data_IF_280639798024
#
_entry.id   IF_280639798024
#
_cell.length_a   1.000
_cell.length_b   1.000
_cell.length_c   1.000
_cell.angle_alpha   90.00
_cell.angle_beta   90.00
_cell.angle_gamma   90.00
#
_symmetry.space_group_name_H-M   'P 1'
#
loop_
_entity.id
_entity.type
_entity.pdbx_description
1 polymer ?
#
# COMPACT_ATOMS: atom_id res chain seq x y z
N UNK A 1 4.44 8.99 -3.95
CA UNK A 1 3.84 8.62 -3.00
C UNK A 1 2.81 8.75 -2.10
N UNK A 2 1.15 8.33 -1.92
CA UNK A 2 0.01 8.48 -0.93
C UNK A 2 0.92 7.97 0.21
N UNK A 3 0.26 8.77 1.39
CA UNK A 3 0.03 8.81 2.72
C UNK A 3 -1.47 9.56 3.04
N UNK A 4 -2.26 8.09 2.93
CA UNK A 4 -3.59 8.39 3.44
C UNK A 4 -3.82 8.73 5.40
N UNK A 5 -4.46 9.87 5.62
CA UNK A 5 -4.80 9.71 7.21
C UNK A 5 -5.54 8.76 7.59
N UNK A 6 -5.02 8.11 8.53
CA UNK A 6 -5.66 6.92 9.75
C UNK A 6 -5.89 5.75 8.74
N UNK A 7 -4.87 5.65 8.01
CA UNK A 7 -5.18 4.08 7.13
C UNK A 7 -3.80 3.68 7.53
N UNK A 8 -3.79 2.30 7.36
CA UNK A 8 -2.74 1.12 7.84
C UNK A 8 -2.32 1.09 6.51
N UNK A 9 -2.17 2.20 5.60
CA UNK A 9 -1.01 1.82 3.85
C UNK A 9 -1.04 3.04 3.63
N UNK A 10 0.64 2.62 2.73
CA UNK A 10 0.44 3.68 1.37
C UNK A 10 0.34 3.44 0.02
N UNK A 11 0.87 3.96 -0.87
CA UNK A 11 0.43 3.55 -1.88
C UNK A 11 1.88 4.62 -2.91
N UNK A 12 2.49 3.67 -4.13
CA UNK A 12 3.26 4.26 -4.62
C UNK A 12 2.70 3.45 -6.26
N UNK A 13 2.37 4.79 -6.81
CA UNK A 13 2.34 4.72 -7.94
C UNK A 13 2.62 5.04 -9.11
N UNK A 14 3.02 4.03 -9.94
CA UNK A 14 4.43 4.02 -11.10
C UNK A 14 3.66 4.52 -12.59
N UNK A 15 4.59 5.30 -13.59
CA UNK A 15 4.53 5.70 -14.92
C UNK A 15 4.94 4.03 -15.52
N UNK A 16 4.59 4.29 -16.70
CA UNK A 16 5.10 3.28 -17.83
C UNK A 16 6.80 3.59 -17.45
N UNK A 17 7.74 2.40 -18.00
CA UNK A 17 7.47 0.99 -18.30
C UNK A 17 7.22 0.27 -17.27
N UNK A 18 6.95 0.94 -16.07
CA UNK A 18 6.93 0.05 -14.50
C UNK A 18 5.93 -1.21 -14.80
N UNK A 19 6.53 -2.76 -14.59
CA UNK A 19 5.57 -3.74 -14.39
C UNK A 19 4.11 -3.37 -13.96
N UNK A 20 4.73 -3.03 -12.73
CA UNK A 20 3.37 -2.96 -11.32
C UNK A 20 3.20 -1.05 -12.04
N UNK A 21 1.78 -0.38 -11.94
CA UNK A 21 1.58 0.37 -11.62
C UNK A 21 0.94 0.87 -10.59
N UNK A 22 0.49 0.43 -9.64
CA UNK A 22 0.35 0.54 -8.29
C UNK A 22 0.84 -0.60 -7.08
N UNK A 23 1.20 -0.54 -6.10
CA UNK A 23 2.08 -1.14 -5.20
C UNK A 23 1.70 -0.47 -3.47
N UNK A 24 1.46 -0.91 -2.95
CA UNK A 24 0.88 -0.53 -1.22
C UNK A 24 1.58 -1.39 -0.50
N UNK A 25 2.28 -0.40 0.20
CA UNK A 25 2.76 -1.39 1.72
C UNK A 25 1.96 -1.13 2.90
N UNK A 26 1.34 -2.14 3.47
CA UNK A 26 0.76 -2.13 4.96
C UNK A 26 1.53 -1.57 5.76
N UNK A 27 1.36 -0.68 6.16
CA UNK A 27 2.03 -0.44 7.05
C UNK A 27 1.04 0.46 8.63
N UNK A 28 1.57 0.44 9.85
CA UNK A 28 0.73 1.49 10.64
C UNK A 28 0.36 2.49 10.32
N UNK A 29 -0.42 3.40 11.26
CA UNK A 29 -0.82 4.93 10.34
C UNK A 29 0.00 5.66 10.38
N UNK A 30 0.72 6.31 9.50
CA UNK A 30 1.18 7.80 8.55
C UNK A 30 1.41 8.75 9.75
N UNK A 31 2.25 8.82 11.07
CA UNK A 31 2.35 10.32 11.88
C UNK A 31 3.55 11.29 10.97
N UNK A 32 2.96 12.87 11.26
CA UNK A 32 3.96 13.86 10.76
C UNK A 32 4.12 14.49 12.32
N UNK A 33 5.30 13.82 12.97
CA UNK A 33 5.83 14.83 14.02
C UNK A 33 6.80 15.97 13.07
N UNK A 34 6.47 16.15 12.65
CA UNK A 34 6.86 17.49 12.05
C UNK A 34 6.55 17.81 10.01
N UNK A 35 6.84 19.10 9.76
CA UNK A 35 6.52 19.53 8.85
C UNK A 35 6.92 18.97 7.83
N UNK A 36 8.19 18.13 7.70
CA UNK A 36 9.02 17.71 6.93
C UNK A 36 9.42 16.31 7.09
N UNK A 37 8.73 15.56 7.60
CA UNK A 37 8.87 14.32 8.15
C UNK A 37 7.79 13.09 8.12
N UNK A 38 7.54 12.22 7.76
CA UNK A 38 6.71 11.43 7.87
C UNK A 38 6.99 10.13 8.46
N UNK A 39 6.61 9.47 9.46
CA UNK A 39 6.96 7.67 9.76
C UNK A 39 6.19 6.78 10.13
N UNK A 40 6.46 5.57 9.46
CA UNK A 40 5.55 4.54 9.62
C UNK A 40 6.20 3.49 10.39
N UNK A 41 5.87 2.50 10.66
CA UNK A 41 6.13 1.20 10.31
C UNK A 41 5.72 0.07 9.61
N UNK A 42 6.57 -0.53 8.62
CA UNK A 42 6.16 -1.35 7.39
C UNK A 42 5.80 -2.64 8.28
N UNK A 43 5.03 -2.89 7.68
CA UNK A 43 4.17 -4.61 8.50
C UNK A 43 4.58 -5.78 7.69
N UNK A 44 5.11 -5.74 6.81
CA UNK A 44 5.68 -7.01 5.43
C UNK A 44 4.74 -7.39 4.72
N UNK A 45 3.38 -6.61 4.67
CA UNK A 45 2.41 -6.86 3.83
C UNK A 45 2.05 -6.00 2.33
N UNK A 46 2.39 -6.91 1.22
CA UNK A 46 1.60 -5.56 0.11
C UNK A 46 0.61 -6.19 -0.46
N UNK A 47 -0.32 -5.04 -0.86
CA UNK A 47 -0.67 -5.43 -2.22
C UNK A 47 -0.35 -4.80 -3.60
N UNK A 48 -0.50 -5.08 -4.95
CA UNK A 48 0.43 -4.74 -6.00
C UNK A 48 -0.66 -4.56 -6.99
N UNK A 49 -0.92 -4.30 -8.03
CA UNK A 49 -1.45 -4.29 -9.40
C UNK A 49 -0.46 -4.43 -10.38
N UNK A 50 -0.49 -5.52 -11.34
CA UNK A 50 -0.02 -5.23 -12.80
C UNK A 50 -0.45 -4.24 -13.86
N UNK A 51 0.37 -3.83 -14.61
CA UNK A 51 0.25 -3.11 -15.45
C UNK A 51 -0.68 -3.64 -16.44
N UNK A 52 0.11 -4.81 -16.87
CA UNK A 52 -0.26 -5.33 -18.16
C UNK A 52 -2.07 -6.11 -18.11
N UNK A 53 -2.11 -6.95 -17.08
CA UNK A 53 -3.32 -7.74 -16.85
C UNK A 53 -4.49 -6.75 -16.00
N UNK A 54 -3.86 -5.74 -15.14
CA UNK A 54 -4.91 -5.26 -14.37
C UNK A 54 -4.73 -6.29 -13.01
N UNK A 55 -3.86 -7.33 -12.54
CA UNK A 55 -4.42 -8.58 -11.80
C UNK A 55 -3.59 -8.09 -10.53
N UNK A 56 -4.56 -8.43 -9.51
CA UNK A 56 -4.33 -7.75 -8.02
C UNK A 56 -3.53 -8.93 -7.63
N UNK A 57 -2.91 -8.79 -6.28
CA UNK A 57 -2.04 -10.18 -5.80
C UNK A 57 -1.46 -9.40 -4.81
N UNK A 58 -1.34 -10.33 -3.74
CA UNK A 58 -0.99 -9.52 -2.10
C UNK A 58 0.15 -10.20 -2.37
N UNK A 59 1.35 -9.74 -1.88
CA UNK A 59 2.89 -9.86 -1.99
C UNK A 59 3.32 -10.27 -0.21
N UNK A 60 4.38 -11.35 -0.34
CA UNK A 60 5.22 -11.65 0.95
C UNK A 60 4.43 -11.59 2.30
N UNK A 61 3.00 -12.73 2.21
CA UNK A 61 2.31 -13.06 3.10
C UNK A 61 3.36 -13.88 3.88
N UNK A 62 4.27 -14.73 3.14
CA UNK A 62 4.93 -15.79 3.90
C UNK A 62 6.24 -14.72 4.81
N UNK A 63 6.38 -13.66 4.47
CA UNK A 63 7.67 -12.97 4.80
C UNK A 63 6.70 -12.46 6.49
N UNK A 64 5.58 -11.74 6.32
CA UNK A 64 4.48 -11.38 7.35
C UNK A 64 4.05 -12.67 8.61
N UNK A 65 4.00 -13.56 8.11
CA UNK A 65 3.05 -14.74 8.49
C UNK A 65 4.82 -14.83 9.24
N UNK A 66 5.99 -14.90 9.09
CA UNK A 66 7.15 -15.52 9.96
C UNK A 66 7.72 -14.23 11.00
N UNK A 67 7.72 -12.42 10.43
CA UNK A 67 7.91 -11.43 11.02
C UNK A 67 6.95 -11.27 12.23
N UNK A 68 5.42 -11.09 11.84
CA UNK A 68 4.44 -11.60 12.99
C UNK A 68 4.72 -12.06 14.72
N UNK A 69 5.65 -13.59 14.28
CA UNK A 69 5.78 -14.65 15.35
C UNK A 69 7.02 -14.14 15.94
N UNK A 70 8.19 -13.67 14.68
CA UNK A 70 9.25 -14.00 15.21
C UNK A 70 9.88 -12.24 15.39
N UNK A 71 9.54 -11.04 15.96
CA UNK A 71 9.24 -9.76 16.34
C UNK A 71 7.93 -9.81 17.14
N UNK A 72 6.84 -10.82 17.50
CA UNK A 72 5.79 -10.31 18.37
C UNK A 72 5.06 -9.20 18.18
N UNK A 73 4.74 -9.35 16.63
CA UNK A 73 3.74 -8.51 16.76
C UNK A 73 2.46 -8.39 17.52
N UNK A 74 1.85 -7.27 18.18
CA UNK A 74 0.48 -7.28 18.57
C UNK A 74 -0.84 -8.04 18.18
N UNK A 75 -1.82 -8.40 18.46
CA UNK A 75 -2.52 -9.12 18.21
C UNK A 75 -3.44 -8.32 17.18
N UNK A 76 -3.78 -6.84 17.91
CA UNK A 76 -4.37 -5.78 17.05
C UNK A 76 -3.50 -5.33 15.79
N UNK A 77 -2.30 -5.25 16.14
CA UNK A 77 -1.41 -4.69 14.84
C UNK A 77 -1.26 -5.93 13.54
N UNK A 78 -1.81 -7.13 14.03
CA UNK A 78 -1.77 -7.88 13.03
C UNK A 78 -3.16 -7.96 12.20
N UNK A 79 -4.23 -8.03 13.32
CA UNK A 79 -5.42 -7.71 12.76
C UNK A 79 -6.30 -6.65 11.47
N UNK A 80 -5.52 -5.77 11.93
CA UNK A 80 -5.19 -3.98 11.31
C UNK A 80 -4.65 -4.69 9.62
N UNK A 81 -3.42 -4.95 10.08
CA UNK A 81 -2.42 -5.05 8.71
C UNK A 81 -3.32 -6.40 7.62
N UNK A 82 -3.90 -7.20 7.89
CA UNK A 82 -4.66 -8.14 7.09
C UNK A 82 -6.50 -7.75 6.86
N UNK A 83 -6.57 -7.05 7.89
CA UNK A 83 -7.88 -6.63 7.16
C UNK A 83 -7.75 -5.02 6.05
N UNK A 84 -6.46 -4.33 6.41
CA UNK A 84 -5.96 -3.27 5.47
C UNK A 84 -5.28 -4.21 3.77
N UNK A 85 -4.98 -5.04 3.82
CA UNK A 85 -4.70 -5.35 2.72
C UNK A 85 -5.90 -6.63 2.31
N UNK A 86 -6.77 -6.94 2.92
CA UNK A 86 -8.27 -6.91 2.43
C UNK A 86 -8.70 -6.09 1.46
N UNK A 87 -9.17 -5.07 2.44
CA UNK A 87 -9.60 -3.34 1.72
C UNK A 87 -8.44 -2.93 0.29
N UNK A 88 -7.71 -2.65 0.31
CA UNK A 88 -6.60 -2.73 -0.82
C UNK A 88 -7.17 -3.69 -1.90
N UNK A 89 -6.78 -4.78 -1.67
CA UNK A 89 -7.05 -5.46 -2.45
C UNK A 89 -8.79 -5.40 -3.23
N UNK A 90 -9.82 -5.17 -2.22
CA UNK A 90 -11.00 -4.57 -2.84
C UNK A 90 -10.87 -3.66 -3.56
N UNK A 91 -10.56 -2.41 -2.88
CA UNK A 91 -10.26 -1.25 -3.65
C UNK A 91 -9.60 -1.58 -4.94
N UNK A 92 -8.23 -2.17 -5.39
CA UNK A 92 -7.29 -2.28 -6.39
C UNK A 92 -8.21 -2.75 -7.33
N UNK A 93 -9.02 -3.74 -7.18
CA UNK A 93 -10.01 -4.63 -8.28
C UNK A 93 -11.54 -3.83 -8.49
N UNK A 94 -11.52 -2.97 -7.54
CA UNK A 94 -13.41 -2.33 -8.42
C UNK A 94 -12.92 -0.67 -8.36
N UNK A 95 -11.39 -0.49 -8.28
CA UNK A 95 -11.43 0.86 -9.26
C UNK A 95 -11.71 1.69 -8.00
N UNK A 96 -11.48 1.61 -6.87
CA UNK A 96 -12.07 2.91 -5.38
C UNK A 96 -11.06 3.48 -5.96
N UNK A 97 -11.08 5.13 -5.66
CA UNK A 97 -10.59 5.97 -5.60
C UNK A 97 -9.21 5.75 -4.24
N UNK A 98 -8.01 6.31 -4.77
CA UNK A 98 -7.60 6.76 -5.44
C UNK A 98 -6.71 5.95 -6.64
N UNK A 99 -7.16 4.43 -6.90
CA UNK A 99 -6.46 3.78 -7.41
C UNK A 99 -7.34 3.39 -9.13
N UNK A 100 -8.24 3.87 -9.48
CA UNK A 100 -8.69 4.43 -11.13
C UNK A 100 -8.02 5.50 -11.77
N UNK A 101 -8.65 6.74 -10.99
CA UNK A 101 -8.06 7.88 -12.31
C UNK A 101 -7.24 8.74 -11.57
N UNK A 102 -7.48 8.80 -10.10
CA UNK A 102 -6.39 10.30 -9.63
C UNK A 102 -5.54 10.67 -9.66
N UNK A 103 -4.33 9.30 -9.40
CA UNK A 103 -2.79 9.12 -9.49
C UNK A 103 -2.34 9.21 -11.02
N UNK A 104 -3.19 8.78 -12.08
CA UNK A 104 -2.91 9.26 -13.18
C UNK A 104 -3.25 10.30 -13.55
N UNK A 105 -3.94 11.26 -13.37
CA UNK A 105 -3.88 12.38 -13.51
C UNK A 105 -3.02 13.20 -12.97
N UNK A 106 -2.62 12.62 -11.32
CA UNK A 106 -1.34 13.49 -11.14
C UNK A 106 0.24 12.72 -11.89
N UNK A 107 0.13 11.25 -12.11
CA UNK A 107 1.48 11.26 -12.89
C UNK A 107 1.55 12.25 -14.50
N UNK A 108 0.50 12.64 -14.79
CA UNK A 108 0.23 13.12 -16.25
C UNK A 108 1.05 15.10 -15.86
N UNK A 109 0.91 15.53 -14.48
CA UNK A 109 1.34 16.70 -13.95
C UNK A 109 2.74 16.90 -13.62
N UNK A 110 3.51 15.36 -13.37
CA UNK A 110 4.84 15.73 -12.67
C UNK A 110 6.07 15.14 -13.42
N UNK A 111 5.63 15.34 -15.23
CA UNK A 111 6.62 15.44 -16.22
C UNK A 111 7.90 14.46 -16.11
N UNK A 112 7.76 13.36 -16.71
CA UNK A 112 8.68 12.56 -16.57
C UNK A 112 9.99 12.45 -17.82
#
# INVERSE_FOLDING_TARGET
MLFPRDAWWTALFRAAPARLDVYCDVTTPSEWPNPTEVTMVDLDLDVCRTRATGAVFVDDEDEFARHRVRYGYPPEVVVQATAAAEWLTGALQDGTEPFRSRYRTWLDTVGW
#
